data_IF_226159287033
#
_entry.id   IF_226159287033
#
_cell.length_a   1.000
_cell.length_b   1.000
_cell.length_c   1.000
_cell.angle_alpha   90.00
_cell.angle_beta   90.00
_cell.angle_gamma   90.00
#
_symmetry.space_group_name_H-M   'P 1'
#
loop_
_entity.id
_entity.type
_entity.pdbx_description
1 polymer ?
#
# COMPACT_ATOMS: atom_id res chain seq x y z
N UNK A 1 10.19 -34.93 0.67
CA UNK A 1 9.62 -34.35 1.03
C UNK A 1 8.49 -33.50 0.22
N UNK A 2 7.32 -34.43 0.42
CA UNK A 2 6.16 -34.45 -0.49
C UNK A 2 5.10 -32.79 -0.91
N UNK A 3 5.36 -32.85 -1.94
CA UNK A 3 4.65 -31.66 -2.43
C UNK A 3 2.66 -31.38 -2.48
N UNK A 4 2.37 -31.00 -0.75
CA UNK A 4 1.15 -31.29 -0.41
C UNK A 4 -0.06 -30.42 -1.13
N UNK A 5 0.64 -29.53 -2.37
CA UNK A 5 0.25 -28.17 -2.46
C UNK A 5 -0.10 -28.21 -4.03
N UNK A 6 -0.25 -29.43 -4.85
CA UNK A 6 -0.88 -28.72 -6.00
C UNK A 6 -2.68 -28.46 -6.01
N UNK A 7 -2.41 -27.15 -5.31
CA UNK A 7 -3.78 -26.34 -5.42
C UNK A 7 -3.50 -25.35 -6.85
N UNK A 8 -4.59 -25.56 -7.37
CA UNK A 8 -4.58 -24.91 -8.78
C UNK A 8 -3.84 -22.95 -8.17
N UNK A 9 -3.01 -22.78 -9.29
CA UNK A 9 -2.47 -21.12 -9.15
C UNK A 9 -4.05 -19.82 -9.06
N UNK A 10 -4.89 -20.44 -10.13
CA UNK A 10 -6.10 -19.97 -10.19
C UNK A 10 -6.60 -20.10 -9.27
N UNK A 11 -6.96 -20.61 -7.93
CA UNK A 11 -7.78 -20.75 -6.80
C UNK A 11 -6.78 -19.49 -5.65
N UNK A 12 -5.55 -19.51 -6.05
CA UNK A 12 -4.89 -18.28 -4.86
C UNK A 12 -5.05 -16.95 -5.63
N UNK A 13 -5.07 -16.87 -6.55
CA UNK A 13 -5.40 -15.81 -7.33
C UNK A 13 -7.00 -15.19 -7.32
N UNK A 14 -7.60 -15.83 -7.34
CA UNK A 14 -9.13 -15.79 -6.78
C UNK A 14 -9.20 -15.21 -4.99
N UNK A 15 -8.55 -16.39 -4.31
CA UNK A 15 -8.47 -15.63 -3.10
C UNK A 15 -7.90 -13.91 -2.52
N UNK A 16 -6.22 -14.10 -3.27
CA UNK A 16 -5.70 -12.87 -3.27
C UNK A 16 -6.67 -11.64 -3.49
N UNK A 17 -7.33 -11.83 -4.37
CA UNK A 17 -7.90 -10.51 -5.16
C UNK A 17 -9.19 -9.68 -3.83
N UNK A 18 -9.40 -11.09 -3.15
CA UNK A 18 -10.43 -10.70 -1.51
C UNK A 18 -9.25 -10.52 -0.65
N UNK A 19 -8.04 -9.83 -0.69
CA UNK A 19 -7.17 -9.66 0.88
C UNK A 19 -6.84 -8.54 0.75
N UNK A 20 -6.88 -7.89 2.07
CA UNK A 20 -6.48 -6.90 2.17
C UNK A 20 -5.17 -6.20 1.85
N UNK A 21 -5.03 -5.47 1.63
CA UNK A 21 -3.59 -4.92 0.84
C UNK A 21 -2.35 -5.51 1.95
N UNK A 22 -2.66 -5.05 3.18
CA UNK A 22 -1.63 -5.78 4.26
C UNK A 22 -1.69 -6.51 4.62
N UNK A 23 -2.52 -7.91 4.29
CA UNK A 23 -2.22 -9.24 4.27
C UNK A 23 -1.88 -9.71 3.40
N UNK A 24 -1.37 -9.21 2.21
CA UNK A 24 -0.94 -9.74 0.64
C UNK A 24 0.87 -9.28 1.02
N UNK A 25 0.80 -8.24 1.07
CA UNK A 25 2.34 -7.56 1.77
C UNK A 25 2.89 -8.29 2.21
N UNK A 26 2.37 -8.94 3.70
CA UNK A 26 3.11 -9.97 4.54
C UNK A 26 2.99 -11.36 3.39
N UNK A 27 2.07 -11.74 2.87
CA UNK A 27 2.54 -13.09 1.58
C UNK A 27 4.02 -12.74 0.93
N UNK A 28 3.98 -11.52 0.78
CA UNK A 28 5.18 -11.30 -0.09
C UNK A 28 6.55 -11.69 0.59
N UNK A 29 6.48 -11.53 2.01
CA UNK A 29 7.29 -11.52 3.14
C UNK A 29 7.45 -13.42 3.49
N UNK A 30 6.36 -13.75 3.91
CA UNK A 30 6.27 -14.85 4.24
C UNK A 30 6.72 -16.37 3.13
N UNK A 31 7.22 -15.91 1.82
CA UNK A 31 7.55 -16.70 1.30
C UNK A 31 8.40 -16.17 -0.05
N UNK A 32 9.73 -16.78 -0.20
CA UNK A 32 10.12 -17.23 -1.31
C UNK A 32 9.90 -17.21 -2.65
N UNK A 33 8.98 -17.85 -2.93
CA UNK A 33 7.66 -17.91 -4.41
C UNK A 33 7.07 -17.65 -4.58
N UNK A 34 5.91 -16.90 -3.66
CA UNK A 34 4.99 -15.60 -3.59
C UNK A 34 5.22 -14.66 -4.30
N UNK A 35 6.59 -13.72 -4.50
CA UNK A 35 6.62 -12.93 -4.69
C UNK A 35 6.98 -12.73 -6.03
N UNK A 36 7.14 -14.13 -6.74
CA UNK A 36 7.21 -14.35 -8.38
C UNK A 36 6.14 -14.35 -9.55
N UNK A 37 4.29 -14.44 -8.09
CA UNK A 37 2.90 -14.34 -8.85
C UNK A 37 2.59 -12.78 -7.59
N UNK A 38 2.98 -12.32 -6.75
CA UNK A 38 2.34 -11.04 -6.02
C UNK A 38 2.83 -10.28 -6.61
N UNK A 39 4.44 -10.52 -7.24
CA UNK A 39 5.30 -8.85 -7.27
C UNK A 39 5.73 -8.70 -8.95
N UNK A 40 6.18 -9.98 -9.85
CA UNK A 40 6.55 -10.15 -10.69
C UNK A 40 5.75 -10.83 -11.93
N UNK A 41 4.55 -11.14 -11.93
CA UNK A 41 3.41 -11.48 -13.22
C UNK A 41 2.73 -10.23 -13.35
N UNK A 42 2.04 -10.46 -14.51
CA UNK A 42 1.45 -9.45 -15.47
C UNK A 42 0.34 -9.40 -14.65
N UNK A 43 -0.18 -10.74 -13.97
CA UNK A 43 -1.65 -10.47 -13.30
C UNK A 43 -1.61 -9.61 -12.60
N UNK A 44 -0.66 -9.18 -11.45
CA UNK A 44 -0.26 -8.73 -10.25
C UNK A 44 -0.49 -7.42 -10.10
N UNK A 45 -0.60 -6.82 -11.10
CA UNK A 45 -1.11 -5.38 -11.00
C UNK A 45 -2.80 -5.54 -10.63
N UNK A 46 -3.32 -6.43 -11.35
CA UNK A 46 -5.03 -6.86 -11.54
C UNK A 46 -5.18 -7.06 -9.80
N UNK A 47 -4.87 -7.85 -9.42
CA UNK A 47 -4.58 -8.17 -7.78
C UNK A 47 -4.89 -7.01 -6.98
N UNK A 48 -3.87 -5.94 -7.05
CA UNK A 48 -3.35 -5.22 -6.26
C UNK A 48 -4.64 -4.18 -6.28
N UNK A 49 -4.78 -3.51 -7.23
CA UNK A 49 -5.63 -2.69 -7.95
C UNK A 49 -6.93 -3.47 -7.40
N UNK A 50 -7.83 -4.74 -7.89
CA UNK A 50 -8.98 -4.63 -6.93
C UNK A 50 -8.82 -5.05 -5.89
N UNK A 51 -7.67 -5.53 -5.08
CA UNK A 51 -7.27 -5.14 -3.42
C UNK A 51 -7.63 -4.06 -3.07
N UNK A 52 -6.80 -2.92 -3.34
CA UNK A 52 -7.33 -1.61 -2.92
C UNK A 52 -8.74 -1.02 -3.16
N UNK A 53 -9.14 -1.61 -4.63
CA UNK A 53 -10.70 -0.67 -5.00
C UNK A 53 -11.30 -1.51 -3.69
N UNK A 54 -11.24 -2.66 -3.49
CA UNK A 54 -12.22 -3.70 -2.24
C UNK A 54 -12.47 -3.35 -0.61
N UNK A 55 -11.17 -2.66 -0.88
CA UNK A 55 -10.80 -2.51 0.86
C UNK A 55 -10.75 -0.68 1.10
N UNK A 56 -9.83 -0.35 0.20
CA UNK A 56 -9.89 1.24 0.38
C UNK A 56 -10.89 2.26 -0.17
N UNK A 57 -11.71 1.70 -0.93
CA UNK A 57 -12.61 2.14 -1.88
C UNK A 57 -12.34 2.80 -3.28
N UNK A 58 -13.71 3.57 -4.25
CA UNK A 58 -13.23 3.35 -5.26
C UNK A 58 -12.32 4.65 -5.89
N UNK A 59 -12.13 5.37 -4.93
CA UNK A 59 -11.68 6.71 -5.03
C UNK A 59 -10.57 6.88 -4.46
N UNK A 60 -10.03 6.00 -3.86
CA UNK A 60 -8.33 5.82 -3.86
C UNK A 60 -7.83 6.01 -4.97
N UNK A 61 -6.60 6.59 -4.80
CA UNK A 61 -5.83 6.82 -5.89
C UNK A 61 -4.52 5.68 -6.66
N UNK A 62 -5.06 5.35 -7.59
CA UNK A 62 -4.75 4.61 -8.53
C UNK A 62 -2.86 4.88 -8.30
N UNK A 63 -1.94 4.32 -8.67
CA UNK A 63 -0.66 4.24 -9.32
C UNK A 63 0.02 5.40 -9.96
N UNK A 64 0.93 6.44 -9.70
CA UNK A 64 1.37 7.31 -10.54
C UNK A 64 1.87 6.09 -11.88
N UNK A 65 1.89 6.93 -12.92
CA UNK A 65 2.11 6.36 -14.47
C UNK A 65 3.86 5.22 -14.72
N UNK A 66 4.48 5.79 -13.75
CA UNK A 66 5.90 5.21 -13.53
C UNK A 66 5.93 4.05 -12.56
N UNK A 67 4.78 3.85 -11.64
CA UNK A 67 5.26 2.84 -10.60
C UNK A 67 4.00 1.73 -10.31
N UNK A 68 4.48 0.90 -10.12
CA UNK A 68 2.89 -0.69 -10.34
C UNK A 68 2.46 -0.70 -9.36
N UNK A 69 1.29 -1.18 -9.37
CA UNK A 69 0.28 -1.58 -7.87
C UNK A 69 0.76 -1.48 -7.07
N UNK A 70 1.81 -3.03 -7.04
CA UNK A 70 2.40 -3.33 -5.76
C UNK A 70 3.56 -1.93 -4.84
N UNK A 71 4.58 -1.59 -5.72
CA UNK A 71 5.19 -0.78 -5.39
C UNK A 71 4.48 0.50 -4.97
N UNK A 72 3.39 1.01 -5.59
CA UNK A 72 2.61 2.49 -4.60
C UNK A 72 1.71 1.14 -3.43
N UNK A 73 1.26 0.21 -2.98
CA UNK A 73 0.59 -0.45 -2.27
C UNK A 73 1.62 -0.81 -1.14
N UNK A 74 3.21 -1.10 -1.36
CA UNK A 74 3.79 -1.59 -0.50
C UNK A 74 4.51 0.28 -0.23
N UNK A 75 4.25 1.10 -0.71
CA UNK A 75 4.80 3.04 -0.37
C UNK A 75 3.39 3.44 0.46
N UNK A 76 2.19 2.94 0.53
CA UNK A 76 1.03 3.53 1.10
C UNK A 76 1.24 1.77 2.79
N UNK A 77 0.71 0.57 2.36
CA UNK A 77 0.87 0.12 3.36
C UNK A 77 2.10 -0.93 3.68
N UNK A 78 3.30 -0.39 3.08
CA UNK A 78 4.38 -1.24 4.04
C UNK A 78 4.91 -0.79 4.81
N UNK A 79 5.38 -1.66 5.45
CA UNK A 79 6.03 -0.79 7.21
C UNK A 79 7.67 -0.30 6.44
N UNK A 80 7.61 1.05 6.91
CA UNK A 80 8.45 1.54 6.36
C UNK A 80 8.85 2.78 7.63
N UNK A 81 9.71 3.11 8.07
CA UNK A 81 9.83 4.14 9.13
C UNK A 81 9.66 5.60 8.59
N UNK A 82 9.61 6.20 9.50
CA UNK A 82 9.21 7.26 9.14
C UNK A 82 11.18 8.39 8.54
N UNK A 83 10.67 9.13 7.49
CA UNK A 83 11.73 9.67 6.73
C UNK A 83 12.15 10.84 7.23
N UNK A 84 11.66 11.42 7.89
CA UNK A 84 12.49 12.27 9.14
C UNK A 84 13.40 12.26 10.42
N UNK A 85 12.40 10.98 11.01
CA UNK A 85 12.58 11.04 12.35
C UNK A 85 13.20 9.53 13.10
N UNK A 86 12.87 8.57 11.31
CA UNK A 86 13.44 7.35 11.12
C UNK A 86 12.62 6.43 12.31
N UNK A 87 11.70 6.82 13.16
CA UNK A 87 10.84 5.87 13.96
C UNK A 87 9.86 4.60 13.16
N UNK A 88 10.60 3.08 13.64
CA UNK A 88 9.61 2.58 13.34
C UNK A 88 8.06 2.35 13.72
N UNK A 89 6.98 2.72 12.83
CA UNK A 89 5.64 2.76 13.15
C UNK A 89 4.98 2.27 11.93
N UNK A 90 4.02 1.40 11.68
CA UNK A 90 2.79 0.58 10.82
C UNK A 90 2.36 1.65 10.60
N UNK A 91 1.78 2.95 11.08
CA UNK A 91 0.66 3.75 11.09
C UNK A 91 0.82 5.19 11.06
N UNK A 92 1.88 5.33 9.91
CA UNK A 92 2.19 6.42 9.48
C UNK A 92 1.15 7.00 8.63
N UNK A 93 0.90 8.85 8.59
CA UNK A 93 0.34 9.18 7.46
C UNK A 93 1.68 8.87 6.55
N UNK A 94 0.87 8.58 5.24
CA UNK A 94 1.51 8.94 4.05
C UNK A 94 1.17 9.92 2.47
N UNK A 95 2.80 10.76 2.51
CA UNK A 95 2.03 11.90 1.73
C UNK A 95 2.55 11.43 0.49
N UNK A 96 1.43 11.14 -0.58
CA UNK A 96 1.38 11.11 -1.96
C UNK A 96 1.88 11.83 -2.99
N UNK A 97 1.97 13.16 -2.58
CA UNK A 97 2.67 14.29 -3.14
C UNK A 97 4.73 14.16 -3.14
N UNK A 98 5.43 13.48 -2.20
CA UNK A 98 6.46 13.16 -1.65
C UNK A 98 6.40 11.50 -1.76
N UNK A 99 5.70 11.21 -1.86
CA UNK A 99 5.45 9.47 -1.88
C UNK A 99 6.44 8.91 -0.65
N UNK A 100 6.50 9.03 0.40
CA UNK A 100 7.23 8.84 1.72
C UNK A 100 6.12 8.90 2.60
N UNK A 101 6.67 8.36 3.97
CA UNK A 101 6.29 8.17 5.45
C UNK A 101 6.42 9.06 5.97
N UNK A 102 5.55 9.52 6.66
CA UNK A 102 5.70 11.12 7.93
C UNK A 102 5.25 10.42 9.01
N UNK A 103 5.92 10.76 10.32
CA UNK A 103 5.21 10.53 11.55
C UNK A 103 3.83 11.48 11.77
N UNK A 104 3.05 11.67 12.46
CA UNK A 104 2.24 12.30 12.73
C UNK A 104 2.84 13.57 12.99
N UNK A 105 3.30 13.91 14.25
CA UNK A 105 4.16 15.05 14.17
C UNK A 105 4.85 15.67 13.36
N UNK A 106 5.55 15.07 12.26
CA UNK A 106 5.80 16.01 11.51
C UNK A 106 4.99 16.21 10.27
N UNK A 107 3.82 15.75 9.78
CA UNK A 107 2.68 15.63 8.98
C UNK A 107 2.44 17.04 9.36
N UNK A 108 1.97 17.45 10.89
CA UNK A 108 1.41 18.68 11.59
C UNK A 108 2.12 19.72 10.98
N UNK A 109 3.59 19.43 11.56
CA UNK A 109 4.37 20.35 10.88
C UNK A 109 4.03 21.16 9.61
N UNK A 110 4.19 20.47 9.37
CA UNK A 110 4.16 20.20 7.10
C UNK A 110 3.03 20.96 7.01
N UNK A 111 1.88 20.58 6.96
CA UNK A 111 0.94 20.92 7.12
C UNK A 111 0.51 22.55 7.69
N UNK A 112 1.01 23.10 8.63
CA UNK A 112 1.45 24.11 9.36
C UNK A 112 2.16 24.97 8.92
N UNK A 113 3.11 24.63 8.16
CA UNK A 113 3.56 25.92 7.18
C UNK A 113 3.25 25.85 5.86
N UNK A 114 2.98 25.09 5.15
CA UNK A 114 2.34 24.99 3.78
C UNK A 114 0.81 25.05 4.02
N UNK A 115 0.52 26.06 4.38
CA UNK A 115 -1.41 26.35 4.11
C UNK A 115 -1.66 26.68 2.90
N UNK A 116 -0.40 26.73 2.10
CA UNK A 116 -0.83 27.25 0.87
C UNK A 116 -0.30 25.95 -0.53
N UNK A 117 -0.25 24.77 -0.19
CA UNK A 117 0.01 23.90 -0.82
C UNK A 117 -0.27 22.33 -0.18
N UNK A 118 -1.52 21.89 -0.92
CA UNK A 118 -2.29 21.02 -0.52
C UNK A 118 -1.30 19.14 -0.58
N UNK A 119 -0.61 19.41 1.03
CA UNK A 119 0.32 17.94 0.50
C UNK A 119 -1.12 17.05 1.28
N UNK A 120 -1.79 16.36 0.35
CA UNK A 120 -2.46 15.01 1.39
C UNK A 120 -2.19 14.21 1.53
N UNK A 121 -1.98 14.27 3.50
CA UNK A 121 -1.34 13.22 4.14
C UNK A 121 -3.07 12.28 4.53
N UNK A 122 -3.11 11.07 3.89
CA UNK A 122 -4.13 10.16 4.02
C UNK A 122 -3.91 9.43 5.15
N UNK A 123 -5.11 9.17 6.44
CA UNK A 123 -4.81 8.53 8.05
C UNK A 123 -5.70 7.42 7.54
N UNK A 124 -5.45 6.31 7.36
CA UNK A 124 -6.38 5.23 6.97
C UNK A 124 -6.35 4.35 8.47
N UNK A 125 -7.51 4.20 8.69
CA UNK A 125 -8.29 3.79 10.05
C UNK A 125 -8.57 4.98 10.97
N UNK A 126 -10.18 5.26 11.05
CA UNK A 126 -10.53 6.45 11.89
C UNK A 126 -10.23 8.27 11.71
N UNK A 127 -10.14 8.40 10.27
CA UNK A 127 -10.59 9.89 10.18
C UNK A 127 -8.95 10.80 9.98
N UNK A 128 -9.27 11.38 8.99
CA UNK A 128 -9.63 12.10 8.13
C UNK A 128 -9.27 12.14 6.56
N UNK A 129 -9.81 12.11 5.24
CA UNK A 129 -9.58 12.16 3.97
C UNK A 129 -9.49 13.71 3.84
N UNK A 130 -8.68 14.18 2.97
CA UNK A 130 -8.62 16.04 2.26
C UNK A 130 -8.68 15.70 0.75
N UNK A 131 -9.41 14.97 -0.30
CA UNK A 131 -9.51 15.82 -1.47
C UNK A 131 -9.40 16.72 -2.21
N UNK A 132 -8.88 18.17 -2.39
CA UNK A 132 -9.33 18.66 -3.49
C UNK A 132 -8.20 18.90 -4.73
N UNK A 133 -8.93 18.29 -5.64
CA UNK A 133 -8.63 19.13 -6.95
C UNK A 133 -6.87 19.57 -6.92
#
# INVERSE_FOLDING_TARGET
MTDCLVFPLELFFWTWRYCPPTTLLAFTQCSKRLPRFLVNSPRSDAIWANSRKCYCGPDFPGPPPSTSEFQNVSLIFGVKPCYICQSPNAEFPFSYALKIKLCEGVCTIISSVHATVTSICYRLNAGVYFARE
#
